data_IF_757854710241
#
_entry.id   IF_757854710241
#
_cell.length_a   1.000
_cell.length_b   1.000
_cell.length_c   1.000
_cell.angle_alpha   90.00
_cell.angle_beta   90.00
_cell.angle_gamma   90.00
#
_symmetry.space_group_name_H-M   'P 1'
#
loop_
_entity.id
_entity.type
_entity.pdbx_description
1 polymer ?
#
# COMPACT_ATOMS: atom_id res chain seq x y z
N UNK A 1 23.31 46.43 2.53
CA UNK A 1 22.27 45.80 2.61
C UNK A 1 22.20 44.69 2.75
N UNK A 2 22.79 43.93 3.78
CA UNK A 2 22.70 42.62 4.14
C UNK A 2 21.26 41.88 4.65
N UNK A 3 20.74 41.00 3.81
CA UNK A 3 19.55 40.42 3.62
C UNK A 3 19.93 39.67 4.98
N UNK A 4 19.13 39.14 5.76
CA UNK A 4 18.79 38.33 6.85
C UNK A 4 18.26 36.97 6.21
N UNK A 5 18.74 35.41 6.49
CA UNK A 5 18.15 34.78 5.70
C UNK A 5 16.63 34.39 6.99
N UNK A 6 15.56 34.04 6.37
CA UNK A 6 14.11 33.81 7.39
C UNK A 6 14.75 32.55 8.16
N UNK A 7 14.34 32.40 9.42
CA UNK A 7 14.48 31.38 9.81
C UNK A 7 13.43 29.91 9.70
N UNK A 8 14.05 29.30 10.03
CA UNK A 8 13.64 27.63 9.64
C UNK A 8 12.47 27.56 10.43
N UNK A 9 11.60 26.94 9.74
CA UNK A 9 9.81 26.72 10.28
C UNK A 9 10.58 25.16 11.20
N UNK A 10 10.38 25.39 12.45
CA UNK A 10 10.44 24.29 13.40
C UNK A 10 9.25 23.91 13.36
N UNK A 11 9.22 22.70 13.77
CA UNK A 11 8.23 21.62 13.61
C UNK A 11 6.97 22.10 14.21
N UNK A 12 5.94 22.20 13.44
CA UNK A 12 4.58 23.10 13.86
C UNK A 12 4.20 22.63 14.87
N UNK A 13 4.04 23.87 15.88
CA UNK A 13 3.33 23.27 17.34
C UNK A 13 2.00 22.81 17.07
N UNK A 14 1.45 21.98 17.72
CA UNK A 14 0.08 20.95 17.99
C UNK A 14 -0.57 22.30 18.27
N UNK A 15 -2.00 22.58 17.17
CA UNK A 15 -2.65 23.43 17.59
C UNK A 15 -3.61 22.47 19.05
N UNK A 16 -3.77 23.87 19.97
CA UNK A 16 -4.21 23.56 20.32
C UNK A 16 -5.50 24.36 20.60
N UNK A 17 -6.54 22.95 20.84
CA UNK A 17 -7.94 23.21 20.38
C UNK A 17 -8.54 23.51 21.42
N UNK A 18 -9.07 24.63 21.62
CA UNK A 18 -9.97 25.24 22.90
C UNK A 18 -10.90 24.98 22.49
N UNK A 19 -11.97 23.67 23.22
CA UNK A 19 -13.63 23.72 23.33
C UNK A 19 -13.35 22.23 23.14
N UNK A 20 -14.45 21.08 22.98
CA UNK A 20 -14.57 19.95 22.98
C UNK A 20 -14.25 19.63 21.13
N UNK A 21 -13.25 18.43 20.95
CA UNK A 21 -13.63 17.91 19.86
C UNK A 21 -14.60 17.64 18.64
N UNK A 22 -15.36 18.45 17.95
CA UNK A 22 -16.65 17.88 17.25
C UNK A 22 -15.63 17.28 15.98
N UNK A 23 -16.26 17.09 15.41
CA UNK A 23 -16.18 15.34 14.12
C UNK A 23 -15.46 16.27 13.44
N UNK A 24 -16.05 17.67 12.89
CA UNK A 24 -15.47 18.63 12.33
C UNK A 24 -13.97 18.85 12.12
N UNK A 25 -13.69 18.97 13.94
CA UNK A 25 -12.46 19.68 14.20
C UNK A 25 -11.65 18.59 14.00
N UNK A 26 -11.86 17.04 14.38
CA UNK A 26 -11.27 15.87 13.79
C UNK A 26 -11.32 15.60 13.13
N UNK A 27 -11.58 15.90 11.76
CA UNK A 27 -11.76 15.96 10.34
C UNK A 27 -10.73 16.91 9.60
N UNK A 28 -10.40 18.34 9.71
CA UNK A 28 -9.87 19.03 9.74
C UNK A 28 -8.23 18.95 10.03
N UNK A 29 -8.85 17.82 11.19
CA UNK A 29 -7.07 17.83 12.24
C UNK A 29 -6.48 16.81 11.54
N UNK A 30 -6.97 15.41 10.74
CA UNK A 30 -6.78 14.26 10.29
C UNK A 30 -6.31 14.97 8.96
N UNK A 31 -7.51 15.22 7.78
CA UNK A 31 -6.39 16.61 6.48
C UNK A 31 -5.18 17.01 6.80
N UNK A 32 -5.02 18.51 7.81
CA UNK A 32 -3.62 18.57 8.13
C UNK A 32 -2.33 17.53 7.65
N UNK A 33 -2.91 16.68 8.98
CA UNK A 33 -1.54 15.48 8.98
C UNK A 33 -1.71 15.00 7.68
N UNK A 34 -2.74 14.37 7.03
CA UNK A 34 -2.58 13.81 6.08
C UNK A 34 -1.86 14.33 4.81
N UNK A 35 -2.51 15.93 4.91
CA UNK A 35 -1.54 16.58 4.11
C UNK A 35 0.13 16.65 4.00
N UNK A 36 0.61 16.53 5.26
CA UNK A 36 2.12 16.57 5.49
C UNK A 36 2.66 15.10 5.35
N UNK A 37 1.58 14.16 5.64
CA UNK A 37 2.64 12.54 5.61
C UNK A 37 2.40 12.61 3.86
N UNK A 38 1.66 13.15 2.94
CA UNK A 38 1.72 13.04 1.45
C UNK A 38 2.70 13.70 1.19
N UNK A 39 3.85 15.08 1.56
CA UNK A 39 4.40 16.13 1.30
C UNK A 39 5.47 14.71 1.07
N UNK A 40 5.51 14.47 2.91
CA UNK A 40 6.99 13.34 2.73
C UNK A 40 7.12 12.36 2.08
N UNK A 41 5.84 11.92 1.71
CA UNK A 41 5.59 10.57 0.76
C UNK A 41 6.46 11.49 -0.36
N UNK A 42 5.54 11.86 -1.07
CA UNK A 42 6.17 12.94 -2.67
C UNK A 42 7.60 13.18 -2.29
N UNK A 43 8.08 13.87 -1.76
CA UNK A 43 9.20 14.39 -1.67
C UNK A 43 10.28 12.90 -1.69
N UNK A 44 10.20 12.02 -0.99
CA UNK A 44 10.65 10.72 -0.94
C UNK A 44 10.59 10.13 -2.79
N UNK A 45 9.52 10.20 -2.62
CA UNK A 45 8.97 9.47 -4.15
C UNK A 45 9.74 10.21 -5.54
N UNK A 46 9.60 11.52 -5.54
CA UNK A 46 10.77 12.06 -6.49
C UNK A 46 12.11 12.38 -6.21
N UNK A 47 12.54 11.32 -5.02
CA UNK A 47 14.55 11.36 -5.07
C UNK A 47 14.77 10.49 -5.44
N UNK A 48 14.16 8.90 -4.95
CA UNK A 48 14.62 7.40 -4.70
C UNK A 48 13.76 6.56 -5.69
N UNK A 49 12.45 7.07 -6.10
CA UNK A 49 11.49 5.82 -6.76
C UNK A 49 11.85 6.51 -8.06
N UNK A 50 12.16 7.44 -8.49
CA UNK A 50 12.11 8.34 -10.27
C UNK A 50 12.51 6.91 -10.70
N UNK A 51 12.26 6.04 -10.91
CA UNK A 51 13.18 4.84 -11.93
C UNK A 51 12.19 5.05 -13.06
N UNK A 52 12.63 4.48 -13.93
CA UNK A 52 11.83 4.20 -15.57
C UNK A 52 12.26 2.66 -15.95
N UNK A 53 10.74 2.26 -16.36
CA UNK A 53 10.66 0.69 -16.90
C UNK A 53 12.00 0.55 -18.31
N UNK A 54 11.79 1.30 -18.47
CA UNK A 54 12.79 1.38 -20.23
C UNK A 54 14.03 1.56 -20.16
N UNK A 55 14.85 1.98 -18.94
CA UNK A 55 15.82 2.77 -18.30
C UNK A 55 16.20 1.64 -17.21
N UNK A 56 15.76 1.47 -16.28
CA UNK A 56 16.16 0.93 -14.74
C UNK A 56 15.84 -0.87 -14.97
N UNK A 57 15.43 -1.21 -15.93
CA UNK A 57 15.10 -2.81 -15.70
C UNK A 57 15.93 -3.36 -16.71
N UNK A 58 16.33 -4.70 -15.89
CA UNK A 58 17.37 -5.43 -16.82
C UNK A 58 17.07 -6.36 -17.58
N UNK A 59 16.50 -5.52 -19.20
CA UNK A 59 15.81 -5.96 -20.07
C UNK A 59 17.00 -6.92 -20.61
N UNK A 60 18.16 -6.71 -20.98
CA UNK A 60 19.09 -7.44 -21.67
C UNK A 60 19.27 -8.89 -20.91
N UNK A 61 18.88 -9.43 -19.45
CA UNK A 61 19.24 -9.90 -19.12
C UNK A 61 17.90 -10.93 -18.74
N UNK A 62 16.55 -10.55 -19.24
CA UNK A 62 15.44 -10.75 -19.02
C UNK A 62 15.02 -11.89 -20.43
N UNK A 63 15.97 -11.08 -21.33
CA UNK A 63 16.15 -12.05 -22.71
C UNK A 63 16.95 -13.00 -22.51
N UNK A 64 18.43 -13.06 -21.30
CA UNK A 64 18.99 -14.07 -21.63
C UNK A 64 18.04 -15.31 -20.33
N UNK A 65 17.72 -14.99 -19.23
CA UNK A 65 17.04 -16.08 -18.73
C UNK A 65 15.22 -16.03 -18.37
N UNK A 66 14.87 -15.20 -19.59
CA UNK A 66 13.31 -15.53 -20.16
C UNK A 66 12.76 -17.22 -20.48
N UNK A 67 13.88 -17.92 -21.06
CA UNK A 67 14.23 -19.21 -21.59
C UNK A 67 13.32 -20.46 -20.45
N UNK A 68 13.56 -19.83 -18.98
CA UNK A 68 13.83 -20.34 -17.41
C UNK A 68 12.71 -20.25 -16.93
N UNK A 69 11.64 -19.17 -17.09
CA UNK A 69 10.28 -19.20 -17.05
C UNK A 69 9.55 -19.85 -16.84
N UNK A 70 9.14 -20.76 -16.01
CA UNK A 70 7.80 -21.61 -16.25
C UNK A 70 6.68 -21.17 -16.65
N UNK A 71 5.69 -21.78 -17.52
CA UNK A 71 4.39 -20.75 -17.63
C UNK A 71 3.76 -20.51 -16.61
N UNK A 72 3.48 -21.37 -15.53
CA UNK A 72 2.56 -21.08 -14.16
C UNK A 72 3.23 -19.30 -13.89
N UNK A 73 4.72 -18.98 -13.95
CA UNK A 73 5.53 -17.99 -13.72
C UNK A 73 4.93 -16.56 -14.48
N UNK A 74 5.01 -17.45 -16.08
CA UNK A 74 4.34 -16.36 -17.12
C UNK A 74 2.86 -15.68 -16.57
N UNK A 75 2.22 -16.99 -16.74
CA UNK A 75 0.70 -16.52 -16.60
C UNK A 75 0.55 -15.33 -15.48
N UNK A 76 0.67 -15.60 -14.30
CA UNK A 76 1.01 -14.73 -12.99
C UNK A 76 1.65 -13.57 -13.56
N UNK A 77 2.70 -13.27 -14.11
CA UNK A 77 3.10 -11.88 -14.94
C UNK A 77 1.92 -11.43 -15.73
N UNK A 78 1.71 -11.82 -16.60
CA UNK A 78 0.32 -11.91 -17.52
C UNK A 78 -0.30 -11.05 -16.83
N UNK A 79 -0.99 -12.34 -15.45
CA UNK A 79 -2.34 -11.12 -14.54
C UNK A 79 -2.13 -9.89 -13.97
N UNK A 80 -0.54 -10.13 -13.56
CA UNK A 80 -0.28 -8.81 -13.04
C UNK A 80 -0.56 -7.48 -13.91
N UNK A 81 -0.04 -7.47 -14.99
CA UNK A 81 -0.10 -6.87 -16.16
C UNK A 81 -1.64 -6.30 -16.74
N UNK A 82 -2.42 -7.30 -16.27
CA UNK A 82 -3.82 -6.82 -16.87
C UNK A 82 -4.55 -6.11 -15.72
N UNK A 83 -4.49 -6.36 -14.69
CA UNK A 83 -4.51 -5.76 -12.98
C UNK A 83 -4.03 -4.86 -12.55
N UNK A 84 -2.77 -4.50 -13.16
CA UNK A 84 -2.17 -3.05 -13.36
C UNK A 84 -3.13 -2.24 -14.46
N UNK A 85 -3.13 -2.52 -15.62
CA UNK A 85 -4.01 -1.64 -16.28
C UNK A 85 -4.92 -0.98 -15.92
N UNK A 86 -5.87 -1.76 -14.68
CA UNK A 86 -6.54 -0.25 -14.27
C UNK A 86 -6.58 0.23 -13.60
N UNK A 87 -5.10 0.95 -13.61
CA UNK A 87 -4.41 2.35 -12.95
C UNK A 87 -5.28 3.29 -13.45
N UNK A 88 -5.58 3.72 -14.46
CA UNK A 88 -6.65 4.36 -15.48
C UNK A 88 -8.24 4.29 -13.86
N UNK A 89 -9.18 3.38 -14.52
CA UNK A 89 -9.97 3.41 -13.64
C UNK A 89 -9.75 3.64 -11.68
N UNK A 90 -8.76 3.22 -11.49
CA UNK A 90 -8.49 3.04 -10.17
C UNK A 90 -8.34 4.60 -9.65
N UNK A 91 -7.95 5.63 -10.44
CA UNK A 91 -6.83 7.22 -10.09
C UNK A 91 -8.86 7.54 -10.71
N UNK A 92 -9.34 7.75 -11.27
CA UNK A 92 -10.49 8.27 -12.43
C UNK A 92 -11.42 8.23 -10.84
N UNK A 93 -11.49 7.15 -10.34
CA UNK A 93 -12.74 6.85 -9.31
C UNK A 93 -12.18 6.95 -7.62
N UNK A 94 -10.77 6.94 -7.28
CA UNK A 94 -10.60 7.82 -6.45
C UNK A 94 -10.46 9.22 -6.43
N UNK A 95 -10.22 9.61 -7.47
CA UNK A 95 -10.63 11.41 -7.65
C UNK A 95 -11.75 11.94 -8.00
N UNK A 96 -13.13 10.99 -8.10
CA UNK A 96 -13.95 11.50 -7.97
C UNK A 96 -14.65 11.32 -6.07
N UNK A 97 -14.30 10.21 -5.63
CA UNK A 97 -14.49 10.10 -4.48
C UNK A 97 -13.88 11.39 -3.49
N UNK A 98 -12.65 11.83 -4.02
CA UNK A 98 -11.93 12.79 -3.32
C UNK A 98 -11.96 14.19 -3.41
N UNK A 99 -12.60 14.59 -4.60
CA UNK A 99 -12.69 15.88 -5.06
C UNK A 99 -12.54 17.20 -4.33
N UNK A 100 -13.27 16.89 -2.58
CA UNK A 100 -13.01 17.87 -1.57
C UNK A 100 -11.95 17.54 -0.97
N UNK A 101 -10.99 17.06 -1.53
CA UNK A 101 -9.56 16.44 -0.12
C UNK A 101 -8.30 16.80 -1.16
N UNK A 102 -7.73 17.92 -1.28
CA UNK A 102 -7.15 18.38 -1.76
C UNK A 102 -5.53 17.22 -1.76
N UNK A 103 -4.91 16.69 -0.37
CA UNK A 103 -4.23 16.19 -0.31
C UNK A 103 -4.32 15.02 -0.50
N UNK A 104 -5.33 14.31 -0.77
CA UNK A 104 -5.62 13.10 -1.04
C UNK A 104 -6.18 12.56 -2.70
N UNK A 105 -6.53 13.57 -3.28
CA UNK A 105 -6.32 13.51 -4.60
C UNK A 105 -4.89 14.05 -5.17
N UNK A 106 -4.12 14.72 -4.54
CA UNK A 106 -2.58 14.83 -5.10
C UNK A 106 -1.88 13.45 -4.85
N UNK A 107 -2.48 12.45 -3.49
CA UNK A 107 -1.91 11.00 -3.28
C UNK A 107 -2.12 10.11 -4.63
N UNK A 108 -3.52 10.66 -4.96
CA UNK A 108 -4.31 9.64 -5.63
C UNK A 108 -3.49 9.64 -6.95
N UNK A 109 -3.26 10.54 -7.63
CA UNK A 109 -2.67 11.42 -9.27
C UNK A 109 -0.97 10.98 -8.88
N UNK A 110 0.14 10.70 -7.36
CA UNK A 110 1.45 10.65 -7.42
C UNK A 110 1.15 8.88 -7.31
N UNK A 111 0.29 8.15 -6.48
CA UNK A 111 0.60 6.95 -6.38
C UNK A 111 -0.18 6.33 -7.65
N UNK A 112 -0.84 6.92 -8.78
CA UNK A 112 -1.60 6.69 -10.37
C UNK A 112 -0.30 6.81 -11.24
N UNK A 113 0.94 7.89 -10.47
CA UNK A 113 2.14 7.39 -11.95
C UNK A 113 2.91 6.72 -11.63
N UNK A 114 3.04 6.02 -10.26
CA UNK A 114 4.18 5.13 -9.83
C UNK A 114 3.38 3.71 -10.61
N UNK A 115 1.97 3.41 -10.00
CA UNK A 115 1.21 2.26 -10.47
C UNK A 115 1.27 2.43 -12.22
N UNK A 116 1.57 2.85 -12.93
CA UNK A 116 1.28 3.34 -14.26
C UNK A 116 2.80 2.88 -14.78
N UNK A 117 3.97 2.60 -13.97
CA UNK A 117 5.17 1.90 -14.22
C UNK A 117 5.19 0.44 -14.10
N UNK A 118 4.35 0.04 -13.07
CA UNK A 118 4.18 -1.34 -12.96
C UNK A 118 3.40 -2.24 -14.06
N UNK A 119 2.49 -1.55 -14.56
CA UNK A 119 1.64 -1.99 -15.69
C UNK A 119 2.82 -1.90 -16.61
N UNK A 120 3.62 -1.16 -17.12
CA UNK A 120 4.43 -1.19 -18.41
C UNK A 120 5.93 -2.02 -18.11
N UNK A 121 5.87 -1.83 -16.78
CA UNK A 121 7.28 -3.24 -16.21
C UNK A 121 6.87 -4.77 -16.34
N UNK A 122 5.67 -4.83 -15.90
CA UNK A 122 5.26 -6.00 -16.99
C UNK A 122 5.00 -6.66 -17.86
N UNK A 123 4.35 -5.70 -18.32
CA UNK A 123 4.87 -5.59 -20.36
C UNK A 123 5.90 -6.17 -21.13
N UNK A 124 7.55 -5.17 -20.13
CA UNK A 124 8.28 -5.80 -20.68
C UNK A 124 9.27 -6.48 -20.27
N UNK A 125 8.96 -7.29 -18.99
CA UNK A 125 9.26 -8.29 -18.41
C UNK A 125 8.90 -9.60 -19.31
N UNK A 126 7.31 -9.44 -19.98
CA UNK A 126 7.16 -10.58 -20.69
C UNK A 126 7.65 -10.37 -22.15
N UNK A 127 7.67 -9.71 -22.71
CA UNK A 127 7.90 -9.08 -23.97
C UNK A 127 10.07 -9.77 -24.09
N UNK A 128 10.84 -8.48 -23.11
CA UNK A 128 11.70 -9.05 -23.53
C UNK A 128 11.92 -10.18 -22.73
N UNK A 129 11.54 -11.24 -22.47
CA UNK A 129 11.79 -12.65 -21.95
C UNK A 129 11.24 -13.70 -22.84
N UNK A 130 11.05 -13.16 -24.42
CA UNK A 130 10.35 -13.69 -25.09
C UNK A 130 9.42 -14.58 -24.93
N UNK A 131 8.65 -14.47 -23.84
CA UNK A 131 7.08 -15.54 -23.28
C UNK A 131 5.93 -15.09 -24.12
N UNK A 132 6.20 -13.76 -24.40
CA UNK A 132 4.54 -13.02 -25.37
C UNK A 132 5.21 -12.20 -26.12
N UNK A 133 4.66 -11.84 -27.24
CA UNK A 133 4.87 -11.09 -28.54
C UNK A 133 4.12 -9.60 -28.08
N UNK A 134 4.87 -8.94 -28.51
CA UNK A 134 3.82 -7.33 -28.54
C UNK A 134 1.91 -7.96 -28.61
N UNK A 135 1.98 -8.77 -29.94
CA UNK A 135 0.41 -8.67 -30.59
C UNK A 135 -0.45 -9.06 -29.94
N UNK A 136 0.46 -10.19 -28.83
CA UNK A 136 -0.57 -10.92 -27.77
C UNK A 136 -0.86 -10.11 -26.96
N UNK A 137 -0.18 -9.24 -26.58
CA UNK A 137 -0.25 -8.36 -25.29
C UNK A 137 -0.95 -7.08 -25.59
N UNK A 138 -1.16 -6.63 -26.84
CA UNK A 138 -1.76 -5.27 -27.26
C UNK A 138 -3.23 -6.22 -27.60
N UNK A 139 -3.65 -7.26 -27.79
CA UNK A 139 -4.90 -8.12 -27.70
C UNK A 139 -5.30 -8.19 -26.10
N UNK A 140 -4.51 -8.83 -25.67
CA UNK A 140 -4.55 -8.95 -23.94
C UNK A 140 -5.53 -8.00 -23.30
N UNK A 141 -4.58 -6.75 -23.59
CA UNK A 141 -4.67 -5.37 -22.73
C UNK A 141 -5.78 -4.65 -23.57
N UNK A 142 -6.35 -5.06 -24.60
CA UNK A 142 -7.83 -4.60 -25.20
C UNK A 142 -8.75 -5.25 -24.40
N UNK A 143 -8.69 -6.60 -24.20
CA UNK A 143 -9.42 -7.45 -24.18
C UNK A 143 -9.89 -6.73 -22.67
N UNK A 144 -8.60 -6.67 -21.19
CA UNK A 144 -8.66 -5.94 -20.14
C UNK A 144 -9.28 -4.72 -20.15
N UNK A 145 -9.20 -3.81 -20.94
CA UNK A 145 -9.52 -2.73 -21.08
C UNK A 145 -10.92 -2.82 -21.87
N UNK A 146 -11.61 -3.48 -22.33
CA UNK A 146 -12.83 -3.39 -22.61
C UNK A 146 -13.75 -3.36 -21.58
N UNK A 147 -13.33 -3.35 -19.95
CA UNK A 147 -14.10 -3.53 -19.05
C UNK A 147 -13.61 -2.51 -17.87
N UNK A 148 -14.59 -2.03 -17.40
CA UNK A 148 -14.21 -0.86 -16.26
C UNK A 148 -14.52 -1.55 -15.07
N UNK A 149 -13.59 -1.34 -14.19
CA UNK A 149 -13.35 -1.96 -12.64
C UNK A 149 -14.10 -0.33 -11.78
N UNK A 150 -14.72 -0.36 -10.69
CA UNK A 150 -15.33 0.79 -9.88
C UNK A 150 -14.70 0.26 -8.37
N UNK A 151 -14.67 0.89 -7.65
CA UNK A 151 -14.45 0.66 -5.99
C UNK A 151 -16.18 0.39 -5.86
N UNK A 152 -16.90 1.10 -6.43
CA UNK A 152 -18.14 1.51 -5.59
C UNK A 152 -19.11 0.38 -5.99
N UNK A 153 -18.84 -0.69 -6.99
CA UNK A 153 -19.62 -1.68 -7.50
C UNK A 153 -18.96 -2.90 -6.90
N UNK A 154 -17.76 -3.12 -6.51
CA UNK A 154 -16.86 -4.33 -6.03
C UNK A 154 -17.03 -3.92 -4.02
N UNK A 155 -17.20 -2.66 -4.19
CA UNK A 155 -16.77 -2.78 -2.48
C UNK A 155 -17.75 -1.79 -2.18
N UNK A 156 -18.96 -1.33 -2.32
CA UNK A 156 -19.94 -0.28 -1.88
C UNK A 156 -19.76 0.46 -0.97
N UNK A 157 -19.83 -0.86 0.68
CA UNK A 157 -19.48 -0.40 2.00
C UNK A 157 -18.06 0.72 2.30
N UNK A 158 -16.94 0.38 1.51
CA UNK A 158 -15.27 1.22 1.46
C UNK A 158 -15.57 1.98 0.35
N UNK A 159 -16.52 2.28 -0.37
CA UNK A 159 -16.22 3.60 -1.25
C UNK A 159 -16.57 4.80 -0.31
N UNK A 160 -15.44 5.20 0.49
CA UNK A 160 -15.45 6.26 1.23
C UNK A 160 -14.15 6.61 1.52
N UNK A 161 -13.75 8.10 1.66
CA UNK A 161 -11.92 8.39 1.93
C UNK A 161 -11.64 7.63 3.08
N UNK A 162 -12.07 7.20 3.85
CA UNK A 162 -11.07 6.33 4.90
C UNK A 162 -11.38 5.02 4.20
N UNK A 163 -12.19 4.95 3.92
CA UNK A 163 -12.39 3.08 3.40
C UNK A 163 -11.30 2.34 2.50
N UNK A 164 -11.33 3.60 1.28
CA UNK A 164 -10.49 3.88 0.02
C UNK A 164 -9.21 3.70 0.75
N UNK A 165 -8.93 4.46 2.17
CA UNK A 165 -7.02 4.37 2.79
C UNK A 165 -6.96 2.95 3.20
N UNK A 166 -8.33 2.32 3.75
CA UNK A 166 -7.54 1.16 4.31
C UNK A 166 -7.77 0.23 3.57
N UNK A 167 -8.30 0.13 2.75
CA UNK A 167 -8.66 -0.73 1.80
C UNK A 167 -7.06 -0.64 0.50
N UNK A 168 -6.76 0.32 0.56
CA UNK A 168 -5.35 0.43 0.22
C UNK A 168 -4.02 0.15 0.44
N UNK A 169 -4.36 0.21 1.93
CA UNK A 169 -3.29 -0.16 2.86
C UNK A 169 -3.12 -2.04 2.92
N UNK A 170 -4.06 -2.36 2.54
CA UNK A 170 -3.87 -3.77 2.58
C UNK A 170 -3.52 -4.16 1.35
N UNK A 171 -4.23 -3.85 0.55
CA UNK A 171 -4.05 -4.24 -1.22
C UNK A 171 -2.24 -4.32 -1.28
N UNK A 172 -1.96 -2.99 -1.24
CA UNK A 172 -0.27 -2.17 -1.30
C UNK A 172 0.76 -3.82 -0.42
N UNK A 173 0.17 -4.34 0.72
CA UNK A 173 0.88 -4.84 1.44
C UNK A 173 0.58 -6.08 0.37
N UNK A 174 -0.22 -6.96 0.72
CA UNK A 174 -0.81 -8.34 -0.25
C UNK A 174 0.14 -8.03 -1.71
N UNK A 175 -0.22 -7.07 -2.14
CA UNK A 175 0.84 -7.11 -3.66
C UNK A 175 1.98 -7.26 -3.33
N UNK A 176 2.61 -5.72 -2.56
CA UNK A 176 4.63 -6.16 -2.12
C UNK A 176 4.62 -7.88 -2.12
N UNK A 177 3.52 -8.48 -0.88
CA UNK A 177 3.88 -10.17 -0.14
C UNK A 177 3.86 -10.69 -1.73
N UNK A 178 3.10 -10.75 -2.39
CA UNK A 178 3.14 -11.36 -4.08
C UNK A 178 4.35 -11.03 -4.46
N UNK A 179 4.86 -10.34 -4.82
CA UNK A 179 6.10 -9.84 -5.82
C UNK A 179 7.00 -10.47 -5.11
N UNK A 180 7.00 -10.22 -3.65
CA UNK A 180 8.29 -11.22 -3.61
C UNK A 180 8.19 -12.49 -3.23
N UNK A 181 7.15 -13.01 -3.33
CA UNK A 181 7.51 -14.01 -3.28
C UNK A 181 7.53 -15.06 -4.90
N UNK A 182 6.93 -14.06 -5.89
CA UNK A 182 7.15 -14.55 -7.53
C UNK A 182 9.34 -14.22 -7.45
N UNK A 183 9.16 -12.83 -6.72
CA UNK A 183 11.20 -12.90 -6.71
C UNK A 183 11.55 -13.91 -6.61
N UNK A 184 11.37 -14.86 -5.54
CA UNK A 184 12.09 -16.02 -4.72
C UNK A 184 11.64 -16.52 -5.75
N UNK A 185 10.75 -17.17 -6.07
CA UNK A 185 10.08 -18.28 -7.50
C UNK A 185 10.85 -17.84 -8.55
N UNK A 186 10.90 -17.00 -8.88
CA UNK A 186 11.80 -16.78 -10.38
C UNK A 186 13.34 -16.62 -9.81
N UNK A 187 14.08 -16.76 -8.95
CA UNK A 187 15.29 -16.93 -8.83
C UNK A 187 15.48 -18.54 -8.58
N UNK A 188 14.47 -18.94 -7.97
CA UNK A 188 14.63 -20.19 -8.32
C UNK A 188 14.55 -21.34 -9.13
N UNK A 189 13.92 -20.60 -10.32
CA UNK A 189 13.37 -20.93 -11.45
C UNK A 189 14.84 -20.38 -12.31
N UNK A 190 15.56 -19.52 -12.01
CA UNK A 190 16.81 -19.29 -12.56
C UNK A 190 18.35 -20.10 -11.50
N UNK A 191 18.26 -20.97 -10.65
CA UNK A 191 18.78 -21.47 -10.15
C UNK A 191 19.71 -20.96 -9.49
N UNK A 192 19.38 -19.68 -8.79
CA UNK A 192 19.79 -18.71 -8.46
C UNK A 192 19.40 -18.84 -6.70
N UNK A 193 20.47 -18.34 -5.91
CA UNK A 193 20.01 -18.50 -4.28
C UNK A 193 19.04 -17.28 -4.61
N UNK A 194 17.52 -17.53 -3.26
CA UNK A 194 16.71 -17.03 -2.66
C UNK A 194 16.99 -15.24 -2.74
N UNK A 195 18.30 -14.90 -1.51
CA UNK A 195 18.47 -13.81 -1.75
C UNK A 195 19.58 -13.34 -2.53
N UNK A 196 19.84 -11.80 -2.73
CA UNK A 196 20.90 -11.36 -3.37
C UNK A 196 22.18 -11.68 -3.70
N UNK A 197 22.97 -12.26 -4.53
CA UNK A 197 24.66 -12.49 -4.87
C UNK A 197 25.13 -11.55 -4.19
N UNK A 198 26.71 -11.67 -4.03
CA UNK A 198 27.45 -10.35 -3.94
C UNK A 198 27.78 -9.47 -4.84
N UNK A 199 27.88 -10.39 -6.35
CA UNK A 199 27.79 -9.85 -7.41
C UNK A 199 26.22 -8.88 -7.41
N UNK A 200 25.02 -9.08 -7.57
CA UNK A 200 24.03 -8.55 -7.73
C UNK A 200 23.85 -7.33 -6.45
N UNK A 201 24.53 -7.30 -5.13
CA UNK A 201 24.42 -6.36 -4.09
C UNK A 201 25.49 -5.05 -4.92
N UNK A 202 26.60 -5.32 -5.07
CA UNK A 202 27.40 -4.80 -5.62
C UNK A 202 27.02 -3.95 -7.31
N UNK A 203 26.39 -4.41 -8.09
CA UNK A 203 25.77 -4.01 -8.98
C UNK A 203 24.46 -3.00 -8.78
N UNK A 204 23.75 -3.34 -7.35
CA UNK A 204 22.76 -2.46 -7.46
C UNK A 204 20.76 -3.03 -7.84
N UNK A 205 21.65 -4.08 -8.57
CA UNK A 205 20.05 -4.96 -9.19
C UNK A 205 19.97 -6.26 -9.27
N UNK A 206 18.77 -6.83 -9.12
CA UNK A 206 18.90 -8.09 -9.22
C UNK A 206 18.65 -9.03 -10.83
N UNK A 207 18.76 -10.12 -11.30
CA UNK A 207 19.11 -10.43 -12.41
C UNK A 207 17.86 -10.65 -12.96
N UNK A 208 17.68 -9.97 -14.42
CA UNK A 208 16.56 -10.33 -15.44
C UNK A 208 15.00 -9.96 -14.47
N UNK A 209 13.84 -10.57 -14.43
CA UNK A 209 12.62 -10.45 -13.98
C UNK A 209 12.43 -10.49 -12.69
N UNK A 210 13.56 -11.04 -11.68
CA UNK A 210 13.53 -10.99 -10.39
C UNK A 210 13.96 -9.27 -9.67
N UNK A 211 14.76 -9.01 -10.73
CA UNK A 211 15.19 -7.62 -10.64
C UNK A 211 13.66 -6.33 -10.43
N UNK A 212 12.75 -6.79 -11.74
CA UNK A 212 11.57 -6.02 -11.85
C UNK A 212 10.51 -5.85 -10.45
N UNK A 213 10.80 -7.45 -9.78
CA UNK A 213 10.10 -7.54 -9.08
C UNK A 213 10.84 -7.15 -7.75
N UNK A 214 11.93 -6.84 -8.00
CA UNK A 214 12.18 -5.85 -6.10
C UNK A 214 11.94 -4.39 -6.61
N UNK A 215 12.08 -4.06 -7.85
CA UNK A 215 12.18 -2.89 -8.40
C UNK A 215 10.75 -1.95 -8.15
N UNK A 216 9.42 -2.64 -8.69
CA UNK A 216 8.11 -2.64 -8.48
C UNK A 216 7.90 -3.00 -6.97
N UNK A 217 8.26 -3.86 -6.01
CA UNK A 217 7.90 -4.49 -5.02
C UNK A 217 8.49 -2.92 -3.69
N UNK A 218 9.82 -2.55 -4.50
CA UNK A 218 9.82 -0.79 -3.43
C UNK A 218 8.68 -0.39 -3.68
N UNK A 219 8.14 -0.07 -4.81
CA UNK A 219 7.17 0.99 -4.48
C UNK A 219 5.99 0.64 -3.66
N UNK A 220 5.47 -0.64 -3.64
CA UNK A 220 4.74 -1.22 -3.25
C UNK A 220 4.54 -1.29 -1.69
N UNK A 221 6.31 -1.61 -1.29
CA UNK A 221 5.67 -1.22 0.16
C UNK A 221 6.08 -0.16 0.82
N UNK A 222 5.98 1.14 0.15
CA UNK A 222 6.24 2.63 0.21
C UNK A 222 4.72 3.12 0.13
N UNK A 223 3.87 2.64 -1.24
CA UNK A 223 2.71 2.70 -1.29
C UNK A 223 1.88 2.50 0.10
N UNK A 224 1.93 1.08 0.57
CA UNK A 224 1.51 0.66 2.15
C UNK A 224 2.41 1.46 3.06
N UNK A 225 3.38 2.12 2.76
CA UNK A 225 3.77 2.94 3.96
C UNK A 225 2.64 4.37 3.91
N UNK A 226 2.40 4.64 2.98
CA UNK A 226 1.57 5.70 3.18
C UNK A 226 0.51 5.36 3.32
N UNK A 227 -0.44 4.45 2.88
CA UNK A 227 -1.97 4.29 3.42
C UNK A 227 -1.60 3.92 4.91
N UNK A 228 -1.08 3.18 5.39
CA UNK A 228 -0.39 2.96 6.72
C UNK A 228 -0.56 4.19 7.67
N UNK A 229 0.07 4.67 7.30
CA UNK A 229 0.08 6.40 7.85
C UNK A 229 -1.05 7.50 8.06
N UNK A 230 -1.79 7.02 6.99
CA UNK A 230 -3.13 7.86 6.73
C UNK A 230 -4.12 6.70 7.61
N UNK A 231 -4.30 5.54 7.95
CA UNK A 231 -5.29 4.71 8.29
C UNK A 231 -4.58 5.20 10.02
N UNK A 232 -3.46 5.01 10.68
CA UNK A 232 -3.04 5.67 11.82
C UNK A 232 -3.32 7.14 12.11
N UNK A 233 -3.22 7.72 11.26
CA UNK A 233 -3.94 9.25 11.30
C UNK A 233 -5.70 9.65 11.76
N UNK A 234 -5.87 8.60 11.25
CA UNK A 234 -7.79 8.91 10.69
C UNK A 234 -8.06 7.43 12.33
N UNK A 235 -6.91 6.58 12.54
CA UNK A 235 -7.38 5.95 13.82
C UNK A 235 -7.32 7.20 15.28
N UNK A 236 -6.19 7.94 15.05
CA UNK A 236 -5.93 9.00 16.18
C UNK A 236 -7.29 9.40 16.28
N UNK A 237 -7.76 10.29 15.09
CA UNK A 237 -9.17 11.52 15.43
C UNK A 237 -10.62 10.64 14.88
N UNK A 238 -10.50 9.83 14.41
CA UNK A 238 -11.92 8.75 14.13
C UNK A 238 -11.78 7.43 14.72
N UNK A 239 -10.89 7.24 15.77
CA UNK A 239 -10.74 5.75 15.61
C UNK A 239 -12.02 4.85 15.88
N UNK A 240 -13.07 5.03 15.90
CA UNK A 240 -14.55 4.15 16.08
C UNK A 240 -14.65 3.87 13.99
N UNK A 241 -14.48 4.88 13.46
CA UNK A 241 -15.43 4.97 12.18
C UNK A 241 -13.96 3.93 11.92
N UNK A 242 -12.74 4.50 12.15
CA UNK A 242 -11.64 3.68 11.19
C UNK A 242 -11.06 2.05 11.72
N UNK A 243 -11.47 1.54 13.21
CA UNK A 243 -11.40 0.69 13.39
C UNK A 243 -12.71 -0.43 13.03
N UNK A 244 -13.64 0.00 13.04
CA UNK A 244 -14.65 -0.45 12.03
C UNK A 244 -14.53 -0.82 10.69
N UNK A 245 -14.53 0.55 9.81
CA UNK A 245 -13.71 0.03 8.70
C UNK A 245 -12.63 -0.72 8.39
N UNK A 246 -11.44 -0.79 9.43
CA UNK A 246 -10.61 -2.12 8.96
C UNK A 246 -11.46 -3.16 9.29
N UNK A 247 -12.29 -3.62 10.28
CA UNK A 247 -12.48 -4.87 10.28
C UNK A 247 -13.37 -5.35 9.12
N UNK A 248 -14.42 -4.28 8.71
CA UNK A 248 -14.86 -4.75 7.69
C UNK A 248 -13.67 -5.00 6.46
N UNK A 249 -12.71 -4.11 5.84
CA UNK A 249 -11.60 -4.72 4.92
C UNK A 249 -11.57 -6.34 5.25
N UNK A 250 -10.89 -6.28 6.38
CA UNK A 250 -10.36 -7.80 6.59
C UNK A 250 -11.28 -8.84 6.67
N UNK A 251 -12.81 -8.70 7.09
CA UNK A 251 -13.83 -8.87 6.63
C UNK A 251 -14.05 -10.00 4.84
N UNK A 252 -13.82 -8.76 3.91
CA UNK A 252 -14.37 -9.23 2.31
C UNK A 252 -13.57 -8.39 2.22
N UNK A 253 -11.95 -8.33 2.18
CA UNK A 253 -10.66 -8.67 1.55
C UNK A 253 -10.39 -9.07 -0.20
N UNK A 254 -10.84 -8.59 -1.11
CA UNK A 254 -10.32 -9.22 -2.36
C UNK A 254 -9.44 -8.36 -3.27
N UNK A 255 -8.56 -8.61 -3.91
CA UNK A 255 -7.79 -7.76 -4.71
C UNK A 255 -8.33 -7.23 -5.99
N UNK A 256 -8.28 -5.83 -6.07
CA UNK A 256 -9.18 -5.59 -7.47
C UNK A 256 -8.87 -6.28 -8.81
N UNK A 257 -10.24 -6.19 -9.62
CA UNK A 257 -9.98 -6.61 -10.59
C UNK A 257 -9.33 -7.38 -10.84
N UNK A 258 -9.47 -8.62 -10.31
CA UNK A 258 -9.10 -10.04 -11.04
C UNK A 258 -10.45 -10.85 -11.44
N UNK A 259 -11.77 -10.03 -11.09
CA UNK A 259 -12.74 -11.06 -11.81
C UNK A 259 -12.65 -10.51 -13.38
N UNK A 260 -11.73 -9.71 -13.61
CA UNK A 260 -12.13 -8.41 -15.04
C UNK A 260 -10.95 -9.11 -16.11
N UNK A 261 -10.02 -9.78 -15.80
CA UNK A 261 -8.83 -10.00 -16.49
C UNK A 261 -9.56 -11.36 -17.11
N UNK A 262 -8.74 -11.37 -18.38
CA UNK A 262 -9.21 -12.31 -19.49
C UNK A 262 -9.11 -13.83 -19.26
N UNK A 263 -7.54 -13.80 -18.29
CA UNK A 263 -6.82 -15.19 -18.06
C UNK A 263 -7.20 -15.46 -16.17
N UNK A 264 -8.36 -15.13 -15.73
CA UNK A 264 -8.52 -15.22 -14.21
C UNK A 264 -8.75 -16.66 -13.54
N UNK A 265 -9.31 -17.61 -14.84
CA UNK A 265 -9.18 -19.18 -14.20
C UNK A 265 -7.86 -19.39 -14.24
N UNK A 266 -7.32 -19.38 -15.37
CA UNK A 266 -5.84 -19.92 -15.61
C UNK A 266 -4.64 -19.18 -14.11
N UNK A 267 -5.02 -17.53 -14.21
CA UNK A 267 -4.57 -16.91 -13.05
C UNK A 267 -5.12 -18.12 -11.70
N UNK A 268 -6.10 -18.31 -11.66
CA UNK A 268 -6.44 -18.97 -9.86
C UNK A 268 -5.93 -20.72 -10.42
N UNK A 269 -5.77 -21.38 -10.94
CA UNK A 269 -5.03 -22.71 -11.34
C UNK A 269 -3.57 -22.27 -10.85
N UNK A 270 -2.69 -21.27 -11.89
CA UNK A 270 -1.63 -21.20 -11.75
C UNK A 270 -0.91 -20.54 -10.23
N UNK A 271 -1.92 -19.90 -9.46
CA UNK A 271 -1.59 -19.45 -8.49
C UNK A 271 -2.20 -20.73 -6.75
N UNK A 272 -2.72 -21.75 -6.88
CA UNK A 272 -2.84 -22.89 -6.79
C UNK A 272 -1.72 -24.22 -6.70
N UNK A 273 -1.62 -23.95 -7.88
CA UNK A 273 -0.19 -24.55 -8.42
C UNK A 273 1.21 -24.61 -7.58
N UNK A 274 1.23 -23.15 -7.62
CA UNK A 274 2.42 -22.54 -6.86
C UNK A 274 2.15 -22.17 -5.66
N UNK A 275 1.60 -22.28 -4.23
CA UNK A 275 0.93 -21.88 -3.51
C UNK A 275 1.45 -20.85 -3.62
N UNK A 276 1.14 -19.68 -4.06
CA UNK A 276 1.73 -17.82 -4.14
C UNK A 276 1.17 -17.60 -3.27
N UNK A 277 -0.33 -17.79 -3.06
CA UNK A 277 -0.66 -17.22 -2.19
C UNK A 277 -2.43 -18.29 -1.88
N UNK A 278 -2.25 -17.93 -0.41
CA UNK A 278 -3.20 -19.20 0.35
C UNK A 278 -3.85 -18.36 1.71
N UNK A 279 -4.84 -18.34 2.45
CA UNK A 279 -5.63 -17.85 3.65
C UNK A 279 -4.15 -18.25 4.60
N UNK A 280 -3.81 -18.55 5.02
CA UNK A 280 -2.84 -18.92 5.87
C UNK A 280 -1.73 -17.62 5.50
N UNK A 281 -0.86 -17.66 4.40
CA UNK A 281 0.00 -16.81 3.80
C UNK A 281 -0.60 -15.20 3.95
N UNK A 282 -1.70 -15.05 3.74
CA UNK A 282 -2.15 -13.88 3.62
C UNK A 282 -2.53 -13.52 5.34
N UNK A 283 -3.20 -14.24 6.09
CA UNK A 283 -3.24 -14.17 7.84
C UNK A 283 -1.70 -13.70 8.27
N UNK A 284 -0.59 -14.54 7.66
CA UNK A 284 0.70 -14.06 8.26
C UNK A 284 1.63 -13.06 7.67
N UNK A 285 1.11 -12.62 6.44
CA UNK A 285 2.45 -12.15 6.26
C UNK A 285 1.76 -10.41 5.67
N UNK A 286 0.15 -10.70 5.38
CA UNK A 286 -0.35 -8.93 5.50
C UNK A 286 -1.23 -8.93 6.70
N UNK A 287 -2.05 -9.61 7.18
CA UNK A 287 -2.63 -8.81 7.90
C UNK A 287 -2.45 -9.24 9.77
N UNK A 288 -1.85 -9.68 10.41
CA UNK A 288 -1.32 -10.02 11.28
C UNK A 288 0.29 -8.42 11.23
N UNK A 289 0.99 -8.52 10.22
CA UNK A 289 1.54 -7.22 10.20
C UNK A 289 1.50 -5.92 10.11
N UNK A 290 0.22 -5.69 9.59
CA UNK A 290 -0.83 -4.49 9.63
C UNK A 290 -1.28 -4.30 11.09
N UNK A 291 -2.00 -5.19 11.85
CA UNK A 291 -2.39 -4.87 12.84
C UNK A 291 -1.27 -4.84 13.76
N UNK A 292 0.23 -5.75 13.77
CA UNK A 292 0.98 -5.18 14.90
C UNK A 292 1.14 -3.58 14.45
N UNK A 293 1.55 -3.02 13.58
CA UNK A 293 1.58 -1.86 12.76
C UNK A 293 0.78 -1.13 13.64
N UNK A 294 -0.31 -0.99 13.66
CA UNK A 294 -1.57 -0.46 13.87
C UNK A 294 -1.73 -0.66 15.58
N UNK A 295 -0.98 -0.99 16.20
CA UNK A 295 -0.48 -1.27 17.29
C UNK A 295 -1.52 -2.38 18.38
N UNK A 296 -2.14 -3.13 17.59
CA UNK A 296 -2.84 -4.23 17.74
C UNK A 296 -2.20 -5.76 17.81
N UNK A 297 -2.87 -6.63 18.62
CA UNK A 297 -2.24 -7.65 18.60
C UNK A 297 -2.85 -8.79 17.74
N UNK A 298 -3.69 -9.01 17.23
CA UNK A 298 -4.10 -9.67 16.60
C UNK A 298 -5.69 -9.31 16.30
N UNK A 299 -6.70 -10.02 15.28
CA UNK A 299 -8.09 -9.88 14.75
C UNK A 299 -8.87 -9.96 15.91
N UNK A 300 -8.67 -10.77 17.32
CA UNK A 300 -9.72 -10.17 18.68
C UNK A 300 -9.23 -9.16 19.31
N UNK A 301 -8.18 -8.87 19.48
CA UNK A 301 -7.62 -7.26 19.28
C UNK A 301 -8.21 -6.04 18.35
N UNK A 302 -8.75 -6.39 17.78
CA UNK A 302 -9.35 -5.29 16.54
C UNK A 302 -10.49 -5.08 16.58
N UNK A 303 -11.39 -6.55 16.81
CA UNK A 303 -12.74 -6.77 17.36
C UNK A 303 -13.10 -6.17 18.96
N UNK A 304 -12.19 -6.14 19.55
CA UNK A 304 -12.50 -5.81 21.13
C UNK A 304 -12.54 -4.40 20.58
N UNK A 305 -11.41 -3.63 20.11
CA UNK A 305 -11.36 -2.08 19.97
C UNK A 305 -12.49 -1.01 19.25
N UNK A 306 -12.97 -2.31 18.28
CA UNK A 306 -14.23 -1.72 17.77
C UNK A 306 -15.17 -1.47 18.92
N UNK A 307 -15.52 -2.54 19.38
CA UNK A 307 -16.86 -2.12 20.56
C UNK A 307 -16.64 -1.35 21.73
N UNK A 308 -14.99 -1.30 22.09
CA UNK A 308 -14.83 -0.34 23.44
C UNK A 308 -14.70 1.05 22.69
N UNK A 309 -14.54 1.31 21.13
CA UNK A 309 -14.55 2.89 20.84
C UNK A 309 -15.70 2.96 20.73
N UNK A 310 -17.04 2.31 20.98
CA UNK A 310 -18.08 3.06 20.88
C UNK A 310 -18.95 3.84 22.34
N UNK A 311 -17.89 3.36 23.11
CA UNK A 311 -17.90 3.73 24.30
C UNK A 311 -16.69 4.71 24.82
N UNK A 312 -16.11 5.57 24.00
CA UNK A 312 -15.30 6.22 23.90
C UNK A 312 -16.17 7.67 24.35
N UNK A 313 -16.05 8.77 25.06
CA UNK A 313 -16.42 9.80 25.39
C UNK A 313 -16.65 11.17 24.39
N UNK A 314 -17.61 11.65 23.82
CA UNK A 314 -17.90 12.50 22.72
C UNK A 314 -16.75 13.57 23.02
N UNK A 315 -16.17 14.81 22.33
CA UNK A 315 -15.69 15.41 22.44
C UNK A 315 -14.35 15.41 23.27
N UNK A 316 -13.78 14.21 23.67
CA UNK A 316 -12.56 13.90 24.32
C UNK A 316 -11.25 14.20 23.35
N UNK A 317 -10.73 14.90 23.72
CA UNK A 317 -9.23 15.06 22.63
C UNK A 317 -8.23 13.97 22.44
N UNK A 318 -7.98 13.78 21.36
CA UNK A 318 -6.80 12.40 20.56
C UNK A 318 -6.04 12.52 21.71
N UNK A 319 -5.29 13.48 22.29
CA UNK A 319 -4.36 13.19 23.00
C UNK A 319 -4.59 12.65 24.45
N UNK A 320 -5.88 12.54 24.51
CA UNK A 320 -6.54 11.21 26.41
C UNK A 320 -6.87 10.26 25.73
N UNK A 321 -6.48 9.49 24.73
CA UNK A 321 -7.05 8.13 24.13
C UNK A 321 -5.89 7.44 23.90
N UNK A 322 -5.85 6.44 24.42
CA UNK A 322 -4.81 5.25 24.15
C UNK A 322 -5.08 3.92 23.87
N UNK A 323 -5.08 3.58 22.66
CA UNK A 323 -5.17 2.43 22.47
C UNK A 323 -4.21 0.85 22.85
N UNK A 324 -4.65 0.11 23.52
CA UNK A 324 -3.86 -1.14 23.90
C UNK A 324 -3.66 -1.77 23.11
N UNK A 325 -2.34 -2.72 23.38
CA UNK A 325 -2.49 -3.69 22.13
C UNK A 325 -3.20 -5.08 22.57
N UNK A 326 -4.12 -5.05 23.28
CA UNK A 326 -5.47 -6.08 23.66
C UNK A 326 -6.77 -5.31 23.26
N UNK A 327 -6.61 -4.07 22.47
CA UNK A 327 -7.67 -3.85 21.98
C UNK A 327 -8.81 -2.98 22.76
N UNK A 328 -8.25 -2.42 23.97
CA UNK A 328 -8.91 -1.80 24.82
C UNK A 328 -8.54 0.06 24.82
N UNK A 329 -9.03 0.87 25.07
CA UNK A 329 -9.02 1.62 25.01
C UNK A 329 -9.23 2.18 26.23
N UNK A 330 -8.12 2.86 26.93
CA UNK A 330 -7.18 3.77 27.98
C UNK A 330 -7.59 5.25 27.72
N UNK A 331 -8.35 6.01 29.10
CA UNK A 331 -8.91 7.77 28.47
C UNK A 331 -7.93 8.45 29.80
N UNK A 332 -7.20 8.74 29.75
CA UNK A 332 -6.48 9.78 30.54
C UNK A 332 -7.40 11.02 30.99
N UNK A 333 -7.62 11.24 32.13
CA UNK A 333 -7.85 12.56 32.57
C UNK A 333 -7.49 13.73 32.30
N UNK A 334 -8.16 15.07 31.85
CA UNK A 334 -7.13 16.29 31.61
C UNK A 334 -6.38 16.58 32.72
N UNK A 335 -6.32 16.13 34.55
CA UNK A 335 -5.39 16.04 35.15
C UNK A 335 -3.89 15.68 35.29
N UNK A 336 -4.00 14.56 34.50
CA UNK A 336 -3.13 13.58 34.16
C UNK A 336 -2.21 13.79 33.28
N UNK A 337 -1.08 14.60 32.86
CA UNK A 337 -0.68 14.95 31.52
C UNK A 337 0.72 13.50 31.06
N UNK A 338 0.50 12.72 32.01
CA UNK A 338 1.75 11.86 31.91
C UNK A 338 1.75 10.35 31.28
N UNK A 339 0.32 10.22 30.98
CA UNK A 339 0.15 8.82 30.08
C UNK A 339 0.95 8.97 28.85
N UNK A 340 2.40 9.18 28.60
CA UNK A 340 3.06 9.51 27.32
C UNK A 340 2.47 8.75 26.30
N UNK A 341 2.48 9.38 25.21
CA UNK A 341 2.69 9.15 23.51
C UNK A 341 3.70 8.53 23.00
N UNK A 342 4.60 8.02 23.80
CA UNK A 342 5.94 7.57 23.22
C UNK A 342 5.52 6.04 23.01
N UNK A 343 4.16 5.68 22.61
CA UNK A 343 4.05 4.25 22.46
C UNK A 343 4.21 4.40 20.70
N UNK A 344 3.31 5.25 20.22
CA UNK A 344 3.56 5.75 18.90
C UNK A 344 4.70 6.01 17.92
N UNK A 345 5.35 6.84 18.79
CA UNK A 345 6.79 7.30 17.97
C UNK A 345 7.98 6.52 18.41
N UNK A 346 8.03 5.62 19.20
CA UNK A 346 9.46 4.04 19.23
C UNK A 346 9.10 3.46 17.90
N UNK A 347 8.15 3.55 16.98
CA UNK A 347 8.32 2.68 15.84
C UNK A 347 8.53 3.67 14.49
N UNK A 348 8.80 5.05 14.73
CA UNK A 348 9.25 5.48 13.48
C UNK A 348 10.00 5.80 13.38
N UNK A 349 11.27 5.39 14.15
CA UNK A 349 12.64 5.32 13.91
C UNK A 349 13.11 3.89 13.59
N UNK A 350 12.23 2.96 13.77
CA UNK A 350 12.72 1.70 13.13
C UNK A 350 12.75 1.44 11.95
N UNK A 351 11.84 2.17 10.92
CA UNK A 351 11.92 2.31 9.41
C UNK A 351 12.27 3.12 8.46
N UNK A 352 13.26 4.13 9.52
CA UNK A 352 13.86 4.81 8.16
C UNK A 352 15.71 4.50 8.19
N UNK A 353 16.35 3.67 9.13
CA UNK A 353 17.34 3.03 8.71
C UNK A 353 17.22 1.33 8.05
N UNK A 354 16.76 1.11 7.03
CA UNK A 354 16.77 0.08 5.95
C UNK A 354 16.15 0.15 4.75
#
# INVERSE_FOLDING_TARGET
>A
MTGQPAPAGGPGMPLVVQGPWTREARERAAAREAHQAFIRYFRKAMKIRNWTPWDDLPLQEMEEYGHLLSEDTVTIIQAYLGVEDYVGDYVEDGLNLLHNRRERRNLQLAWGMEELKHAEAWHLVLVASGRRTEEQLEKYREEVLSHKWRMSEDHPGLYTPLGVACYAMVQERATYFNYDEMRKRIRSEYGLPENATEVERKRGHQIGAAGAFKIVGNDEIAHHGIFLELVRIYMRYLPHDTLDTLLQVFQGFKMPALSLIPDAAELAEAMERTLLHTPLKQGRNVNNPILDALGLRNRRALERAVQHSKLLPAGLGPEHVALSRTGEFVVSTVEDPAVNLEFLDAHLEMSADK
#
